data_IF_208748622056
#
_entry.id   IF_208748622056
#
_cell.length_a   1.000
_cell.length_b   1.000
_cell.length_c   1.000
_cell.angle_alpha   90.00
_cell.angle_beta   90.00
_cell.angle_gamma   90.00
#
_symmetry.space_group_name_H-M   'P 1'
#
loop_
_entity.id
_entity.type
_entity.pdbx_description
1 polymer ?
#
# COMPACT_ATOMS: atom_id res chain seq x y z
N UNK A 1 -13.42 -0.17 -19.23
CA UNK A 1 -13.83 0.91 -18.59
C UNK A 1 -12.49 0.52 -17.14
N UNK A 2 -11.37 1.17 -17.89
CA UNK A 2 -10.07 0.65 -16.66
C UNK A 2 -9.82 2.25 -15.82
N UNK A 3 -9.96 1.88 -14.83
CA UNK A 3 -9.75 3.13 -13.70
C UNK A 3 -10.68 3.02 -12.53
N UNK A 4 -10.57 1.91 -12.13
CA UNK A 4 -11.17 1.41 -11.12
C UNK A 4 -9.87 1.74 -9.93
N UNK A 5 -10.63 2.91 -8.90
CA UNK A 5 -9.61 3.88 -7.93
C UNK A 5 -10.25 3.20 -6.50
N UNK A 6 -9.59 2.45 -6.06
CA UNK A 6 -9.64 2.39 -4.27
C UNK A 6 -8.90 2.71 -3.48
N UNK A 7 -9.74 3.37 -2.62
CA UNK A 7 -9.06 4.15 -1.12
C UNK A 7 -9.36 3.56 -0.12
N UNK A 8 -7.95 3.14 0.67
CA UNK A 8 -7.81 2.09 1.72
C UNK A 8 -7.59 2.86 3.55
N UNK A 9 -8.34 2.98 4.05
CA UNK A 9 -8.12 3.74 5.48
C UNK A 9 -7.78 2.72 6.61
N UNK A 10 -7.83 3.27 7.97
CA UNK A 10 -6.99 2.92 8.74
C UNK A 10 -8.16 2.69 9.77
N UNK A 11 -9.15 1.90 9.68
CA UNK A 11 -10.31 1.71 10.55
C UNK A 11 -10.17 1.22 12.22
N UNK A 12 -10.92 1.56 13.41
CA UNK A 12 -10.60 1.18 14.31
C UNK A 12 -10.98 -0.47 14.87
N UNK A 13 -11.63 -1.06 13.46
CA UNK A 13 -12.21 -2.30 13.40
C UNK A 13 -11.15 -3.35 13.09
N UNK A 14 -10.17 -2.65 12.00
CA UNK A 14 -9.15 -3.72 11.44
C UNK A 14 -8.58 -4.08 12.62
N UNK A 15 -8.09 -5.63 12.55
CA UNK A 15 -7.85 -6.10 13.36
C UNK A 15 -6.22 -6.60 13.10
N UNK A 16 -5.32 -6.91 13.57
CA UNK A 16 -3.55 -6.82 13.21
C UNK A 16 -2.85 -5.08 13.11
N UNK A 17 -2.95 -4.75 14.36
CA UNK A 17 -2.33 -3.62 14.14
C UNK A 17 -1.42 -3.59 15.61
N UNK A 18 -0.22 -3.13 15.57
CA UNK A 18 0.66 -3.06 16.63
C UNK A 18 0.47 -2.53 18.13
N UNK A 19 -0.31 -2.96 18.96
CA UNK A 19 -0.37 -2.51 19.85
C UNK A 19 0.05 -2.17 21.27
N UNK A 20 1.55 -3.16 21.02
CA UNK A 20 2.56 -3.07 22.45
C UNK A 20 2.92 -1.81 22.59
N UNK A 21 3.11 -0.80 23.67
CA UNK A 21 3.56 0.06 23.92
C UNK A 21 3.46 1.40 23.08
N UNK A 22 2.09 1.29 21.83
CA UNK A 22 1.97 2.08 20.75
C UNK A 22 0.49 3.08 21.89
N UNK A 23 0.41 4.33 20.90
CA UNK A 23 -0.75 5.17 21.47
C UNK A 23 -0.97 5.16 19.89
N UNK A 24 -2.51 5.08 19.58
CA UNK A 24 -3.15 5.04 18.68
C UNK A 24 -4.28 6.19 18.73
N UNK A 25 -4.37 7.66 18.01
CA UNK A 25 -5.64 8.28 17.84
C UNK A 25 -6.60 8.18 16.47
N UNK A 26 -7.49 8.13 16.88
CA UNK A 26 -8.29 8.22 15.45
C UNK A 26 -8.85 9.46 15.53
N UNK A 27 -9.01 10.46 15.03
CA UNK A 27 -9.51 11.20 14.99
C UNK A 27 -10.10 11.64 13.95
N UNK A 28 -10.14 10.99 12.66
CA UNK A 28 -11.41 10.72 12.05
C UNK A 28 -10.88 9.22 10.69
N UNK A 29 -11.97 8.99 9.87
CA UNK A 29 -12.02 8.12 9.48
C UNK A 29 -10.19 7.99 8.31
N UNK A 30 -10.09 9.33 7.87
CA UNK A 30 -8.99 9.47 6.98
C UNK A 30 -7.82 9.79 7.80
N UNK A 31 -7.57 9.93 9.21
CA UNK A 31 -6.92 10.61 10.42
C UNK A 31 -6.42 9.79 11.33
N UNK A 32 -5.51 9.01 11.41
CA UNK A 32 -4.84 8.39 12.17
C UNK A 32 -3.31 8.54 13.09
N UNK A 33 -3.62 9.03 14.01
CA UNK A 33 -2.03 9.42 14.86
C UNK A 33 -1.88 8.37 15.41
N UNK A 34 -0.54 7.59 14.92
CA UNK A 34 0.37 6.64 16.00
C UNK A 34 1.67 7.04 16.24
N UNK A 35 1.91 6.48 17.73
CA UNK A 35 2.97 7.04 18.29
C UNK A 35 3.87 5.87 18.78
N UNK A 36 4.64 5.31 19.16
CA UNK A 36 5.73 4.27 19.29
C UNK A 36 7.19 4.64 19.68
N UNK A 37 7.59 5.36 20.51
CA UNK A 37 9.04 5.39 20.47
C UNK A 37 9.81 4.14 20.91
N UNK A 38 9.56 3.20 21.03
CA UNK A 38 9.92 1.78 21.56
C UNK A 38 9.92 0.68 20.24
N UNK A 39 9.65 1.13 19.61
CA UNK A 39 9.79 0.07 18.40
C UNK A 39 10.76 -0.26 17.77
N UNK A 40 10.85 -1.83 17.40
CA UNK A 40 12.02 -2.01 16.66
C UNK A 40 11.50 -1.56 15.23
N UNK A 41 12.57 -1.14 14.38
CA UNK A 41 12.81 -1.45 12.65
C UNK A 41 11.84 -2.42 12.34
N UNK A 42 11.81 -2.58 10.97
CA UNK A 42 10.96 -3.83 10.53
C UNK A 42 9.85 -4.61 11.39
N UNK A 43 9.35 -3.85 12.60
CA UNK A 43 8.37 -4.54 12.75
C UNK A 43 7.00 -3.68 12.06
N UNK A 44 6.03 -5.01 11.81
CA UNK A 44 4.71 -4.92 11.09
C UNK A 44 3.78 -3.81 11.67
N UNK A 45 3.29 -2.96 12.25
CA UNK A 45 2.50 -1.89 12.47
C UNK A 45 0.85 -2.07 12.03
N UNK A 46 0.68 -2.75 11.18
CA UNK A 46 -0.76 -2.45 10.73
C UNK A 46 -0.73 -3.56 9.29
N UNK A 47 -2.02 -4.21 9.25
CA UNK A 47 -1.65 -5.15 8.15
C UNK A 47 -3.60 -5.34 7.14
N UNK A 48 -3.52 -5.16 5.89
CA UNK A 48 -5.01 -5.65 5.55
C UNK A 48 -5.28 -6.48 4.64
N UNK A 49 -6.36 -6.95 3.89
CA UNK A 49 -6.22 -8.16 3.55
C UNK A 49 -7.32 -8.28 2.28
N UNK A 50 -6.96 -8.87 1.00
CA UNK A 50 -8.21 -8.93 0.17
C UNK A 50 -9.01 -9.57 0.16
N UNK A 51 -8.56 -10.88 1.02
CA UNK A 51 -9.42 -11.71 1.46
C UNK A 51 -10.02 -11.99 2.70
N UNK A 52 -10.57 -11.98 3.93
CA UNK A 52 -10.71 -12.58 4.60
C UNK A 52 -11.42 -13.51 4.87
N UNK A 53 -11.62 -14.66 5.61
CA UNK A 53 -11.69 -15.58 5.89
C UNK A 53 -12.80 -14.87 7.34
N UNK A 54 -14.28 -15.01 6.61
CA UNK A 54 -15.20 -14.29 8.16
C UNK A 54 -15.45 -15.32 9.06
N UNK A 55 -15.21 -16.41 8.57
CA UNK A 55 -15.53 -17.30 10.05
C UNK A 55 -14.57 -17.74 10.76
N UNK A 56 -13.32 -17.32 10.74
CA UNK A 56 -12.10 -17.28 12.03
C UNK A 56 -11.69 -16.20 12.28
N UNK A 57 -11.81 -14.60 11.44
CA UNK A 57 -11.39 -13.40 11.62
C UNK A 57 -12.41 -12.45 11.59
N UNK A 58 -13.26 -12.63 11.33
CA UNK A 58 -14.81 -11.26 11.94
C UNK A 58 -13.98 -10.26 11.15
N UNK A 59 -13.26 -10.39 10.23
CA UNK A 59 -12.91 -8.93 9.65
C UNK A 59 -13.61 -8.86 8.13
N UNK A 60 -14.04 -7.77 7.42
CA UNK A 60 -14.39 -7.77 6.33
C UNK A 60 -13.46 -7.36 5.59
N UNK A 61 -12.94 -7.61 3.83
CA UNK A 61 -12.05 -7.61 3.78
C UNK A 61 -11.82 -6.06 3.15
N UNK A 62 -10.48 -5.70 3.61
CA UNK A 62 -10.95 -4.16 2.94
C UNK A 62 -9.60 -3.81 1.81
N UNK A 63 -9.24 -4.32 1.73
CA UNK A 63 -8.56 -4.50 -0.33
C UNK A 63 -9.19 -4.46 -1.12
N UNK A 64 -9.27 -4.24 -2.37
CA UNK A 64 -10.47 -4.86 -3.41
C UNK A 64 -9.43 -5.97 -4.17
N UNK A 65 -10.83 -6.35 -4.84
CA UNK A 65 -10.16 -7.58 -5.56
C UNK A 65 -8.99 -7.12 -6.91
N UNK A 66 -7.90 -7.70 -7.07
CA UNK A 66 -6.86 -7.72 -7.79
C UNK A 66 -6.75 -8.37 -9.23
N UNK A 67 -6.76 -8.08 -10.37
CA UNK A 67 -6.66 -9.08 -11.27
C UNK A 67 -4.97 -9.18 -11.55
N UNK A 68 -4.88 -10.35 -12.09
CA UNK A 68 -3.17 -10.90 -11.95
C UNK A 68 -2.60 -10.89 -13.73
N UNK A 69 -2.84 -9.85 -14.09
CA UNK A 69 -3.31 -9.18 -15.64
C UNK A 69 -2.94 -7.90 -15.63
N UNK A 70 -3.42 -6.86 -15.26
CA UNK A 70 -3.84 -5.74 -14.82
C UNK A 70 -1.95 -4.98 -14.24
N UNK A 71 -2.01 -3.31 -14.74
CA UNK A 71 -1.29 -2.40 -13.95
C UNK A 71 -1.73 -1.80 -12.50
N UNK A 72 -1.09 -1.67 -11.42
CA UNK A 72 -1.47 -0.68 -10.84
C UNK A 72 -0.62 0.09 -9.81
N UNK A 73 -1.16 1.46 -9.98
CA UNK A 73 -0.32 2.30 -9.14
C UNK A 73 -1.38 2.30 -7.66
N UNK A 74 0.22 2.40 -6.55
CA UNK A 74 -0.24 2.78 -5.42
C UNK A 74 0.18 4.22 -5.22
N UNK A 75 -0.83 4.47 -4.46
CA UNK A 75 -0.31 6.08 -3.85
C UNK A 75 -0.32 5.93 -2.09
N UNK A 76 0.44 6.36 -1.44
CA UNK A 76 0.48 6.49 0.01
C UNK A 76 0.52 7.74 0.90
N UNK A 77 -0.57 8.05 1.69
CA UNK A 77 -0.27 9.10 2.10
C UNK A 77 -0.37 8.65 3.42
N UNK A 78 0.83 9.13 3.69
CA UNK A 78 1.42 9.28 5.60
C UNK A 78 2.68 10.60 5.77
N UNK A 79 2.04 11.05 6.45
CA UNK A 79 2.73 12.31 7.54
C UNK A 79 4.03 11.92 8.08
N UNK A 80 5.44 12.06 7.85
CA UNK A 80 5.95 11.17 9.23
C UNK A 80 7.00 12.33 9.25
N UNK A 81 7.89 12.21 10.75
CA UNK A 81 8.81 13.16 10.88
C UNK A 81 10.31 13.18 9.59
N UNK A 82 10.68 14.23 9.49
CA UNK A 82 11.82 14.44 8.73
C UNK A 82 12.71 13.57 9.18
N UNK A 83 13.22 12.57 7.94
CA UNK A 83 14.50 11.54 8.61
C UNK A 83 14.30 10.14 9.14
N UNK A 84 12.62 9.97 9.03
CA UNK A 84 11.71 8.64 9.07
C UNK A 84 11.60 8.40 7.85
N UNK A 85 11.28 6.83 7.95
CA UNK A 85 10.86 6.19 6.98
C UNK A 85 9.54 5.38 7.05
N UNK A 86 8.83 5.29 6.71
CA UNK A 86 8.16 3.81 6.15
C UNK A 86 8.16 2.98 5.47
N UNK A 87 7.70 1.93 5.24
CA UNK A 87 7.66 0.59 4.14
C UNK A 87 6.31 0.04 4.01
N UNK A 88 6.08 0.12 2.99
CA UNK A 88 4.67 -0.51 2.37
C UNK A 88 5.17 -2.39 1.81
N UNK A 89 4.50 -3.06 2.20
CA UNK A 89 4.64 -4.56 1.27
C UNK A 89 3.64 -5.00 0.53
N UNK A 90 3.74 -5.06 0.11
CA UNK A 90 2.55 -5.95 -0.56
C UNK A 90 2.69 -7.24 -0.75
N UNK A 91 2.37 -8.35 -0.18
CA UNK A 91 2.25 -9.72 -0.45
C UNK A 91 1.25 -10.51 -1.00
N UNK A 92 1.40 -11.43 -2.56
CA UNK A 92 0.86 -11.67 -3.11
C UNK A 92 0.49 -12.88 -2.97
N UNK A 93 -1.03 -13.52 -2.63
CA UNK A 93 -0.81 -15.45 -2.61
C UNK A 93 -1.28 -16.14 -3.69
N UNK A 94 -1.17 -17.01 -3.81
CA UNK A 94 -2.07 -18.05 -4.91
C UNK A 94 -3.28 -18.38 -4.13
N UNK A 95 -3.85 -19.47 -5.04
CA UNK A 95 -4.95 -19.99 -4.69
C UNK A 95 -5.19 -20.89 -3.64
N UNK A 96 -3.21 -21.66 -3.29
CA UNK A 96 -3.28 -22.55 -2.62
C UNK A 96 -2.98 -21.80 -0.95
N UNK A 97 -2.58 -20.66 -0.58
CA UNK A 97 -2.18 -19.61 0.26
C UNK A 97 -0.39 -19.73 0.12
N UNK A 98 -0.11 -19.95 -0.98
CA UNK A 98 1.56 -20.28 -1.29
C UNK A 98 1.83 -18.30 -1.95
N UNK A 99 3.12 -18.40 -0.93
CA UNK A 99 3.78 -16.26 -1.62
C UNK A 99 3.89 -17.04 -2.83
N UNK A 100 3.12 -15.98 -3.86
CA UNK A 100 3.40 -16.17 -5.35
C UNK A 100 4.32 -15.01 -5.66
N UNK A 101 4.62 -14.10 -4.58
CA UNK A 101 5.62 -12.79 -4.85
C UNK A 101 5.36 -11.54 -3.71
N UNK A 102 6.34 -10.77 -3.73
CA UNK A 102 6.18 -9.57 -3.04
C UNK A 102 6.84 -8.34 -3.20
N UNK A 103 5.91 -7.27 -3.16
CA UNK A 103 6.35 -6.01 -3.49
C UNK A 103 6.65 -4.80 -2.50
N UNK A 104 8.01 -4.19 -2.45
CA UNK A 104 8.06 -3.38 -1.24
C UNK A 104 8.13 -1.88 -1.89
N UNK A 105 6.79 -0.60 -1.46
CA UNK A 105 6.79 0.73 -1.64
C UNK A 105 7.61 1.28 -0.79
N UNK A 106 8.08 2.29 -0.83
CA UNK A 106 8.59 3.25 -0.22
C UNK A 106 8.90 4.87 -0.67
N UNK A 107 8.27 4.59 -2.05
CA UNK A 107 7.72 6.47 -2.40
C UNK A 107 6.15 6.62 -2.31
N UNK A 108 5.90 7.34 -2.12
CA UNK A 108 4.36 8.18 -1.83
C UNK A 108 3.75 7.13 -3.46
N UNK A 109 4.24 7.39 -4.74
CA UNK A 109 3.20 6.42 -5.34
C UNK A 109 4.41 5.74 -6.22
N UNK A 110 4.18 4.64 -6.00
CA UNK A 110 4.71 3.59 -7.28
C UNK A 110 3.64 2.51 -8.07
N UNK A 111 4.23 2.39 -9.41
CA UNK A 111 3.73 1.19 -10.24
C UNK A 111 4.09 0.33 -10.00
N UNK A 112 3.32 -0.63 -10.17
CA UNK A 112 3.68 -2.25 -9.64
C UNK A 112 3.09 -2.96 -10.81
N UNK A 113 3.10 -4.34 -10.79
CA UNK A 113 2.65 -5.53 -11.27
C UNK A 113 2.31 -6.54 -11.00
N UNK A 114 1.04 -7.06 -10.72
CA UNK A 114 0.42 -8.16 -10.41
C UNK A 114 1.12 -9.64 -10.73
N UNK A 115 1.44 -10.46 -9.72
CA UNK A 115 1.67 -11.89 -10.46
C UNK A 115 0.79 -12.31 -11.41
N UNK A 116 0.50 -13.34 -12.10
CA UNK A 116 -0.63 -13.91 -13.14
C UNK A 116 -1.09 -14.99 -12.15
N UNK A 117 -0.57 -15.39 -11.27
CA UNK A 117 -1.05 -16.33 -10.11
C UNK A 117 -1.63 -15.85 -8.56
N UNK A 118 -2.35 -14.50 -8.69
CA UNK A 118 -2.55 -13.83 -7.50
C UNK A 118 -3.74 -13.92 -7.41
N UNK A 119 -4.11 -14.63 -6.10
CA UNK A 119 -5.66 -15.09 -5.92
C UNK A 119 -6.06 -14.11 -4.73
N UNK A 120 -4.85 -14.19 -3.92
CA UNK A 120 -5.21 -12.94 -2.66
C UNK A 120 -4.18 -11.83 -2.88
N UNK A 121 -4.20 -10.89 -1.72
CA UNK A 121 -2.80 -10.40 -1.33
C UNK A 121 -3.53 -9.44 -0.21
N UNK A 122 -2.23 -9.40 0.81
CA UNK A 122 -1.89 -8.75 1.87
C UNK A 122 -1.50 -7.29 1.68
N UNK A 123 -1.51 -6.12 2.38
CA UNK A 123 -0.78 -5.42 2.78
C UNK A 123 -0.24 -4.97 3.87
N UNK A 124 1.09 -4.76 3.72
CA UNK A 124 1.80 -4.73 5.81
C UNK A 124 2.29 -3.39 5.55
N UNK A 125 1.69 -2.23 6.27
CA UNK A 125 2.93 -1.07 6.50
C UNK A 125 4.01 -1.73 8.01
N UNK A 126 4.95 -1.39 7.76
CA UNK A 126 6.28 -2.02 8.54
C UNK A 126 6.65 -0.15 9.15
N UNK A 127 7.21 -0.63 9.85
CA UNK A 127 8.30 0.54 10.78
C UNK A 127 9.55 0.88 9.87
N UNK A 128 10.17 1.91 9.37
CA UNK A 128 10.96 1.80 8.97
C UNK A 128 12.07 2.94 9.50
N UNK A 129 11.49 3.26 10.82
CA UNK A 129 12.51 3.81 11.90
C UNK A 129 11.75 5.32 12.72
N UNK A 130 10.54 4.72 12.17
CA UNK A 130 8.95 5.91 12.73
C UNK A 130 8.99 5.61 13.86
N UNK A 131 8.85 6.97 14.46
CA UNK A 131 7.95 7.12 16.00
C UNK A 131 6.92 7.34 16.33
N UNK A 132 6.35 7.92 15.55
CA UNK A 132 5.34 9.24 15.11
C UNK A 132 5.13 9.47 13.88
N UNK A 133 3.89 9.15 13.43
CA UNK A 133 3.31 9.32 12.29
C UNK A 133 1.54 9.43 12.06
N UNK A 134 1.47 10.44 11.44
CA UNK A 134 0.02 10.35 10.47
C UNK A 134 -0.32 9.36 9.37
N UNK A 135 -1.47 8.78 9.39
CA UNK A 135 -2.06 8.00 8.20
C UNK A 135 -3.57 8.75 7.81
N UNK A 136 -3.22 8.89 6.71
CA UNK A 136 -4.58 9.15 6.02
C UNK A 136 -4.63 8.56 5.26
N UNK A 137 -4.18 7.79 4.18
CA UNK A 137 -4.99 6.86 3.18
C UNK A 137 -4.22 5.57 2.50
N UNK A 138 -4.39 4.86 2.18
CA UNK A 138 -3.95 4.25 0.67
C UNK A 138 -4.54 4.19 -0.75
N UNK A 139 -3.92 4.49 -1.64
CA UNK A 139 -5.04 4.44 -2.35
C UNK A 139 -4.00 3.65 -3.84
N UNK A 140 -4.90 2.41 -4.26
CA UNK A 140 -4.89 1.64 -5.48
C UNK A 140 -5.73 2.03 -6.65
N UNK A 141 -4.76 2.03 -7.36
CA UNK A 141 -5.55 2.71 -8.71
C UNK A 141 -5.23 1.33 -9.71
N UNK A 142 -6.33 0.68 -10.56
CA UNK A 142 -5.60 0.03 -11.93
C UNK A 142 -5.18 1.11 -13.14
N UNK A 143 -4.15 0.64 -13.45
CA UNK A 143 -4.02 1.69 -14.95
C UNK A 143 -3.56 0.06 -16.16
N UNK A 144 -3.69 1.24 -17.09
CA UNK A 144 -3.21 0.22 -18.46
C UNK A 144 -1.81 0.26 -18.77
N UNK A 145 -1.23 -0.74 -18.00
CA UNK A 145 0.20 -0.56 -18.42
C UNK A 145 0.43 -1.06 -20.15
N UNK A 146 -0.30 -0.01 -21.22
CA UNK A 146 0.45 0.29 -22.36
C UNK A 146 1.21 1.58 -21.60
N UNK A 147 2.36 1.86 -22.03
CA UNK A 147 3.81 3.01 -22.19
C UNK A 147 3.26 3.76 -20.98
N UNK A 148 4.16 4.32 -20.30
CA UNK A 148 4.87 5.36 -19.44
C UNK A 148 6.37 5.09 -19.96
N UNK A 149 6.80 4.40 -20.60
CA UNK A 149 8.04 4.64 -21.65
C UNK A 149 7.97 5.67 -22.35
N UNK A 150 6.68 5.73 -23.33
CA UNK A 150 6.62 6.63 -24.68
C UNK A 150 6.50 8.15 -24.28
N UNK A 151 6.47 8.28 -22.72
CA UNK A 151 6.35 9.54 -22.26
C UNK A 151 7.26 10.38 -22.00
N UNK A 152 8.43 9.73 -21.78
CA UNK A 152 9.95 10.54 -21.74
C UNK A 152 10.42 10.59 -22.94
N UNK A 153 10.17 9.87 -23.97
CA UNK A 153 10.51 9.72 -25.28
C UNK A 153 10.13 11.45 -25.62
N UNK A 154 8.73 11.59 -25.85
CA UNK A 154 8.09 12.65 -26.08
C UNK A 154 8.76 14.00 -25.88
N UNK A 155 8.84 13.98 -24.60
CA UNK A 155 9.50 14.72 -23.60
C UNK A 155 11.49 15.49 -24.40
N UNK A 156 11.77 14.15 -24.78
CA UNK A 156 13.40 14.27 -25.43
C UNK A 156 13.17 14.52 -26.61
N UNK A 157 11.99 14.48 -27.32
CA UNK A 157 12.21 14.82 -28.92
C UNK A 157 12.10 15.92 -28.94
N UNK A 158 11.34 17.09 -28.55
CA UNK A 158 10.88 18.15 -28.65
C UNK A 158 12.00 19.22 -28.60
N UNK A 159 13.33 18.92 -27.88
CA UNK A 159 14.50 19.69 -27.70
C UNK A 159 15.56 20.22 -29.07
N UNK A 160 15.52 19.85 -30.40
CA UNK A 160 16.09 19.43 -31.63
C UNK A 160 15.21 19.99 -32.87
N UNK A 161 14.63 21.48 -32.76
CA UNK A 161 14.45 22.03 -33.96
C UNK A 161 13.97 23.69 -33.06
N UNK A 162 15.53 24.27 -33.59
CA UNK A 162 15.32 26.21 -33.44
C UNK A 162 16.43 26.40 -34.07
N UNK A 163 16.52 26.69 -35.56
CA UNK A 163 17.50 27.39 -36.33
C UNK A 163 18.84 26.99 -36.58
#
# INVERSE_FOLDING_TARGET
>A
MTGEKWTIYWNEFSSDTYLYGSKIWYHGKNHVEFQNRLMPPGTVIKQWYSRTNYQMQRMEPSLPMIDGEGGYRVTVDIDCQEGEAWLIRLIFYDKYDVEAGSVIIRDEMTDFQCPLKTYSYRMQLINGGMTHFHFHSVTIQETDLKTDEEKEDLRRGKGRKKL
#
